data_IF_754266947400
#
_entry.id   IF_754266947400
#
_cell.length_a   1.000
_cell.length_b   1.000
_cell.length_c   1.000
_cell.angle_alpha   90.00
_cell.angle_beta   90.00
_cell.angle_gamma   90.00
#
_symmetry.space_group_name_H-M   'P 1'
#
loop_
_entity.id
_entity.type
_entity.pdbx_description
1 polymer ?
#
# COMPACT_ATOMS: atom_id res chain seq x y z
N UNK A 1 -8.70 7.42 32.42
CA UNK A 1 -7.45 6.35 31.78
C UNK A 1 -8.24 5.91 30.27
N UNK A 2 -7.29 6.19 28.78
CA UNK A 2 -7.97 5.43 27.74
C UNK A 2 -7.37 4.30 28.22
N UNK A 3 -8.58 3.16 27.65
CA UNK A 3 -8.01 1.48 27.82
C UNK A 3 -6.98 1.62 26.73
N UNK A 4 -5.70 1.20 27.00
CA UNK A 4 -4.62 1.07 25.69
C UNK A 4 -5.26 -0.39 24.86
N UNK A 5 -5.37 -0.12 23.62
CA UNK A 5 -5.74 -1.31 22.87
C UNK A 5 -4.97 -1.69 22.92
N UNK A 6 -4.67 -3.64 22.29
CA UNK A 6 -3.92 -3.67 21.41
C UNK A 6 -3.86 -3.43 20.18
N UNK A 7 -2.91 -3.46 18.87
CA UNK A 7 -3.26 -3.03 17.47
C UNK A 7 -3.58 -4.95 17.19
N UNK A 8 -4.80 -4.82 16.30
CA UNK A 8 -4.89 -6.03 15.04
C UNK A 8 -4.14 -6.21 14.34
N UNK A 9 -4.29 -7.33 13.85
CA UNK A 9 -3.37 -7.38 12.32
C UNK A 9 -4.32 -7.73 11.92
N UNK A 10 -4.38 -7.26 10.10
CA UNK A 10 -4.82 -7.81 8.99
C UNK A 10 -4.61 -9.32 8.38
N UNK A 11 -5.10 -10.12 8.19
CA UNK A 11 -4.29 -11.71 7.79
C UNK A 11 -5.24 -12.23 6.97
N UNK A 12 -5.39 -12.52 6.09
CA UNK A 12 -6.20 -13.83 5.12
C UNK A 12 -7.52 -13.02 5.36
N UNK A 13 -7.84 -11.35 5.16
CA UNK A 13 -8.96 -10.69 4.68
C UNK A 13 -9.72 -10.88 5.90
N UNK A 14 -9.06 -10.84 7.26
CA UNK A 14 -9.70 -10.86 8.92
C UNK A 14 -9.01 -10.17 9.65
N UNK A 15 -9.43 -9.18 10.58
CA UNK A 15 -8.86 -8.79 11.99
C UNK A 15 -8.75 -9.49 12.87
N UNK A 16 -7.37 -9.83 13.40
CA UNK A 16 -7.12 -10.67 14.59
C UNK A 16 -6.29 -9.39 15.69
N UNK A 17 -7.07 -10.40 16.98
CA UNK A 17 -6.51 -9.36 17.88
C UNK A 17 -5.46 -10.54 18.52
N UNK A 18 -4.19 -10.08 18.31
CA UNK A 18 -3.16 -10.74 19.47
C UNK A 18 -3.62 -10.62 20.90
N UNK A 19 -3.05 -11.71 21.90
CA UNK A 19 -3.25 -11.66 23.05
C UNK A 19 -2.30 -10.66 23.88
N UNK A 20 -3.10 -10.11 24.88
CA UNK A 20 -2.16 -9.32 25.82
C UNK A 20 -1.27 -9.78 26.63
N UNK A 21 -0.64 -11.14 26.77
CA UNK A 21 0.28 -11.72 27.65
C UNK A 21 1.35 -11.11 26.96
N UNK A 22 1.90 -11.50 25.73
CA UNK A 22 3.17 -10.96 25.33
C UNK A 22 3.44 -9.56 24.64
N UNK A 23 2.75 -8.40 24.73
CA UNK A 23 2.59 -7.77 23.61
C UNK A 23 3.71 -6.59 24.29
N UNK A 24 4.22 -5.90 23.83
CA UNK A 24 5.28 -4.33 23.59
C UNK A 24 4.50 -3.52 23.71
N UNK A 25 4.70 -2.33 24.71
CA UNK A 25 4.08 -1.08 24.85
C UNK A 25 4.44 -0.27 23.46
N UNK A 26 3.75 0.87 23.07
CA UNK A 26 3.98 1.69 22.17
C UNK A 26 3.83 2.66 22.91
N UNK A 27 5.16 3.45 22.50
CA UNK A 27 5.61 4.75 23.69
C UNK A 27 4.84 5.98 22.84
N UNK A 28 4.50 7.15 23.01
CA UNK A 28 4.36 8.53 22.47
C UNK A 28 6.07 9.33 22.76
N UNK A 29 6.06 9.50 21.50
CA UNK A 29 7.72 9.76 21.07
C UNK A 29 7.68 10.83 21.83
N UNK A 30 6.99 12.04 22.58
CA UNK A 30 7.37 13.22 23.66
C UNK A 30 7.69 12.65 24.67
N UNK A 31 6.59 12.15 25.32
CA UNK A 31 6.14 12.12 26.80
C UNK A 31 6.55 10.73 27.58
N UNK A 32 6.67 9.75 26.33
CA UNK A 32 6.82 8.18 26.92
C UNK A 32 5.61 7.56 27.16
N UNK A 33 4.49 8.23 26.88
CA UNK A 33 3.37 7.54 28.01
C UNK A 33 3.35 6.41 26.89
N UNK A 34 2.03 5.24 27.60
CA UNK A 34 1.93 3.76 26.68
C UNK A 34 0.61 4.74 25.72
N UNK A 35 1.05 4.20 24.16
CA UNK A 35 -0.70 5.02 23.75
C UNK A 35 -1.27 3.90 22.71
N UNK A 36 -0.42 2.61 22.61
CA UNK A 36 -1.36 1.29 22.21
C UNK A 36 -0.12 0.23 22.99
N UNK A 37 -0.74 -1.34 22.48
CA UNK A 37 0.13 -2.35 22.39
C UNK A 37 0.30 -3.24 21.23
N UNK A 38 1.42 -3.74 20.79
CA UNK A 38 1.67 -4.42 19.44
C UNK A 38 2.06 -6.01 20.46
N UNK A 39 1.19 -6.82 19.36
CA UNK A 39 1.10 -7.82 20.29
C UNK A 39 2.72 -9.05 19.50
N UNK A 40 3.21 -9.83 19.91
CA UNK A 40 4.51 -10.35 19.37
C UNK A 40 4.14 -12.02 19.24
N UNK A 41 3.03 -12.57 18.43
CA UNK A 41 2.56 -13.42 18.63
C UNK A 41 3.56 -14.14 17.45
N UNK A 42 4.00 -15.26 17.53
CA UNK A 42 4.43 -15.96 16.17
C UNK A 42 3.31 -15.77 15.20
N UNK A 43 3.43 -15.59 13.71
CA UNK A 43 2.83 -15.47 12.55
C UNK A 43 3.00 -16.42 11.56
N UNK A 44 2.18 -17.25 11.18
CA UNK A 44 2.45 -18.08 10.16
C UNK A 44 2.81 -17.49 8.96
N UNK A 45 4.31 -17.18 8.51
CA UNK A 45 4.32 -16.03 7.57
C UNK A 45 4.33 -16.54 6.50
N UNK A 46 4.45 -18.29 6.02
CA UNK A 46 4.34 -18.92 5.25
C UNK A 46 2.98 -19.07 4.77
N UNK A 47 2.36 -19.15 5.71
CA UNK A 47 0.41 -19.12 4.98
C UNK A 47 0.26 -17.83 4.47
N UNK A 48 0.57 -16.44 4.96
CA UNK A 48 0.63 -15.20 4.92
C UNK A 48 0.47 -14.51 3.43
N UNK A 49 2.11 -15.49 2.80
CA UNK A 49 2.58 -15.16 1.96
C UNK A 49 2.09 -16.44 0.64
N UNK A 50 1.57 -17.32 1.05
CA UNK A 50 0.74 -18.27 0.27
C UNK A 50 -0.42 -17.47 -0.15
N UNK A 51 -1.53 -16.97 0.95
CA UNK A 51 -2.48 -15.97 0.77
C UNK A 51 -2.43 -14.86 -0.21
N UNK A 52 -1.12 -14.02 -0.32
CA UNK A 52 -0.84 -12.96 -0.89
C UNK A 52 -0.66 -13.64 -2.58
N UNK A 53 0.32 -14.75 -2.55
CA UNK A 53 0.34 -15.00 -3.93
C UNK A 53 -1.22 -15.35 -5.15
N UNK A 54 -1.40 -16.33 -3.63
CA UNK A 54 -2.93 -17.45 -4.48
C UNK A 54 -4.39 -16.37 -5.06
N UNK A 55 -4.27 -15.46 -3.44
CA UNK A 55 -5.52 -14.60 -3.26
C UNK A 55 -5.18 -13.18 -3.83
N UNK A 56 -4.60 -12.51 -3.31
CA UNK A 56 -4.19 -11.44 -3.40
C UNK A 56 -3.61 -10.98 -4.76
N UNK A 57 -2.42 -11.47 -5.24
CA UNK A 57 -1.77 -11.40 -6.32
C UNK A 57 -2.80 -12.07 -7.67
N UNK A 58 -3.30 -12.81 -7.51
CA UNK A 58 -4.64 -13.47 -8.89
C UNK A 58 -5.51 -12.50 -8.60
N UNK A 59 -6.08 -11.91 -7.80
CA UNK A 59 -7.27 -11.09 -8.11
C UNK A 59 -6.77 -10.19 -8.29
N UNK A 60 -5.49 -9.00 -8.41
CA UNK A 60 -4.64 -7.77 -8.72
C UNK A 60 -4.77 -7.70 -9.94
N UNK A 61 -4.15 -8.81 -10.71
CA UNK A 61 -3.47 -9.28 -12.12
C UNK A 61 -4.38 -9.24 -12.82
N UNK A 62 -5.86 -9.54 -12.43
CA UNK A 62 -6.63 -9.51 -13.09
C UNK A 62 -7.78 -8.21 -13.43
N UNK A 63 -7.10 -7.62 -13.09
CA UNK A 63 -7.71 -6.21 -12.87
C UNK A 63 -6.94 -5.68 -13.88
N UNK A 64 -7.69 -4.83 -15.07
CA UNK A 64 -6.99 -4.20 -16.27
C UNK A 64 -6.14 -2.72 -15.25
N UNK A 65 -5.22 -1.64 -16.16
CA UNK A 65 -4.75 -1.13 -15.53
C UNK A 65 -5.63 0.48 -14.81
N UNK A 66 -7.02 1.00 -15.97
CA UNK A 66 -7.70 1.31 -15.52
C UNK A 66 -8.62 1.26 -14.27
N UNK A 67 -8.92 -0.05 -13.88
CA UNK A 67 -9.49 -0.71 -12.71
C UNK A 67 -8.50 -0.68 -11.62
N UNK A 68 -7.01 -0.49 -11.78
CA UNK A 68 -6.55 -0.73 -10.26
C UNK A 68 -6.34 1.02 -10.39
N UNK A 69 -5.74 1.95 -11.57
CA UNK A 69 -5.90 3.15 -10.99
C UNK A 69 -7.21 3.75 -10.19
N UNK A 70 -8.29 3.27 -10.74
CA UNK A 70 -9.37 3.99 -10.16
C UNK A 70 -9.57 3.10 -8.64
N UNK A 71 -9.19 2.10 -8.10
CA UNK A 71 -9.01 1.55 -7.25
C UNK A 71 -8.17 2.06 -6.28
N UNK A 72 -7.60 2.75 -6.52
CA UNK A 72 -5.84 4.09 -5.63
C UNK A 72 -6.82 4.72 -5.76
N UNK A 73 -7.98 5.59 -6.72
CA UNK A 73 -8.79 6.81 -6.67
C UNK A 73 -9.57 6.64 -5.59
N UNK A 74 -9.69 5.29 -5.47
CA UNK A 74 -11.21 5.40 -4.71
C UNK A 74 -10.72 5.37 -3.04
N UNK A 75 -9.05 4.35 -2.95
CA UNK A 75 -8.49 4.56 -1.65
C UNK A 75 -7.96 6.03 -1.10
N UNK A 76 -7.78 6.91 -2.19
CA UNK A 76 -7.41 8.03 -1.90
C UNK A 76 -8.61 8.72 -1.28
N UNK A 77 -9.72 8.93 -1.92
CA UNK A 77 -10.50 9.65 -1.58
C UNK A 77 -11.54 9.12 -0.06
N UNK A 78 -11.43 8.04 0.21
CA UNK A 78 -11.91 7.79 1.21
C UNK A 78 -10.85 8.03 2.51
N UNK A 79 -9.54 7.50 2.16
CA UNK A 79 -8.53 8.34 3.25
C UNK A 79 -8.41 9.58 3.22
N UNK A 80 -8.80 10.77 2.58
CA UNK A 80 -8.58 12.00 2.71
C UNK A 80 -9.93 12.29 3.14
N UNK A 81 -11.30 11.69 3.48
CA UNK A 81 -12.09 11.53 4.13
C UNK A 81 -11.90 11.65 6.01
N UNK A 82 -11.20 10.41 5.97
CA UNK A 82 -10.93 10.48 7.19
C UNK A 82 -9.12 10.81 8.12
N UNK A 83 -8.72 12.07 7.35
CA UNK A 83 -7.56 12.26 7.19
C UNK A 83 -7.43 12.73 8.80
N UNK A 84 -8.65 13.53 9.78
CA UNK A 84 -8.20 14.05 10.67
C UNK A 84 -7.70 12.84 11.94
N UNK A 85 -8.35 11.68 11.47
CA UNK A 85 -8.09 10.38 12.18
C UNK A 85 -6.38 9.94 12.36
N UNK A 86 -5.48 10.70 11.18
CA UNK A 86 -4.72 10.59 11.11
C UNK A 86 -3.80 10.91 11.71
N UNK A 87 -4.15 12.81 11.63
CA UNK A 87 -3.49 14.07 12.51
C UNK A 87 -3.70 13.52 13.81
N UNK A 88 -4.73 13.33 14.13
CA UNK A 88 -5.14 12.49 16.00
C UNK A 88 -3.53 11.78 16.17
N UNK A 89 -3.80 10.58 15.34
CA UNK A 89 -2.62 9.24 15.63
C UNK A 89 -0.99 10.05 15.28
N UNK A 90 -0.91 11.28 14.66
CA UNK A 90 0.53 11.56 14.44
C UNK A 90 1.01 12.52 15.59
N UNK A 91 0.56 13.02 16.12
CA UNK A 91 0.59 13.56 17.79
C UNK A 91 1.48 12.40 18.23
N UNK A 92 1.06 11.41 18.31
CA UNK A 92 1.88 10.46 18.95
C UNK A 92 3.64 10.21 18.75
N UNK A 93 3.50 10.57 17.18
CA UNK A 93 5.20 10.31 16.72
C UNK A 93 6.12 11.67 16.79
N UNK A 94 5.25 12.70 17.68
CA UNK A 94 6.47 13.59 17.96
C UNK A 94 6.19 14.74 16.57
N UNK A 95 5.33 14.47 15.86
CA UNK A 95 5.35 15.31 14.51
C UNK A 95 4.56 16.43 14.60
N UNK A 96 5.33 18.02 13.74
CA UNK A 96 4.20 19.06 13.82
C UNK A 96 3.18 19.05 13.28
N UNK A 97 2.43 19.59 13.06
CA UNK A 97 0.60 19.79 12.20
C UNK A 97 1.20 19.79 10.70
N UNK A 98 2.30 20.72 10.54
CA UNK A 98 2.89 20.83 9.11
C UNK A 98 4.21 19.60 8.86
N UNK A 99 4.34 19.11 9.40
CA UNK A 99 5.49 17.76 8.99
C UNK A 99 4.00 16.52 8.55
N UNK A 100 3.03 16.54 9.83
CA UNK A 100 1.85 15.60 9.53
C UNK A 100 1.05 15.76 8.26
N UNK A 101 1.01 17.23 8.13
CA UNK A 101 0.35 17.35 6.39
C UNK A 101 1.18 16.88 5.51
N UNK A 102 2.39 17.06 5.42
CA UNK A 102 3.32 16.26 4.42
C UNK A 102 3.08 15.22 4.27
N UNK A 103 3.26 14.03 5.39
CA UNK A 103 2.95 13.15 5.47
C UNK A 103 1.61 12.49 4.90
N UNK A 104 1.12 12.77 5.82
CA UNK A 104 -0.26 12.29 5.24
C UNK A 104 -1.56 12.68 4.06
N UNK A 105 -1.42 13.92 3.86
CA UNK A 105 -1.78 14.71 2.19
C UNK A 105 -0.72 14.32 1.26
N UNK A 106 0.60 14.41 1.37
CA UNK A 106 1.58 13.99 0.55
C UNK A 106 1.43 12.92 0.65
N UNK A 107 1.32 11.69 1.02
CA UNK A 107 1.18 10.51 0.91
C UNK A 107 -0.18 9.95 0.43
N UNK A 108 -1.45 10.44 0.81
CA UNK A 108 -2.68 10.44 -0.10
C UNK A 108 -2.56 10.86 -1.65
N UNK A 109 -1.07 12.16 -1.67
CA UNK A 109 -1.38 12.54 -2.97
C UNK A 109 -0.37 11.36 -3.90
N UNK A 110 0.17 10.71 -3.30
CA UNK A 110 0.74 9.64 -3.97
C UNK A 110 0.06 8.99 -4.44
N UNK A 111 -1.06 8.38 -4.16
CA UNK A 111 -2.24 7.82 -4.65
C UNK A 111 -2.91 8.36 -5.78
N UNK A 112 -3.41 9.78 -6.10
CA UNK A 112 -3.95 10.38 -7.21
C UNK A 112 -2.69 10.82 -7.87
N UNK A 113 -1.80 10.76 -8.37
CA UNK A 113 -0.32 11.00 -9.07
C UNK A 113 -0.59 9.63 -9.86
N UNK A 114 -0.33 8.57 -8.82
CA UNK A 114 0.02 7.10 -9.65
C UNK A 114 -1.60 6.33 -10.29
N UNK A 115 -2.76 6.39 -9.51
CA UNK A 115 -4.14 6.54 -9.65
C UNK A 115 -4.17 7.90 -11.58
N UNK A 116 -3.64 8.16 -11.50
CA UNK A 116 -3.92 9.37 -12.69
C UNK A 116 -3.10 9.01 -14.06
N UNK A 117 -2.16 8.09 -13.93
CA UNK A 117 -1.43 7.02 -14.76
C UNK A 117 -2.37 5.74 -15.86
N UNK A 118 -3.56 5.65 -15.18
CA UNK A 118 -4.25 4.73 -15.99
C UNK A 118 -4.69 5.60 -17.42
N UNK A 119 -4.54 6.91 -17.29
CA UNK A 119 -5.17 7.91 -18.59
C UNK A 119 -3.81 7.73 -19.72
N UNK A 120 -2.76 7.16 -19.70
CA UNK A 120 -1.79 7.40 -20.45
C UNK A 120 -1.62 5.65 -21.10
N UNK A 121 -2.43 4.50 -20.07
CA UNK A 121 -2.20 2.96 -20.94
C UNK A 121 -3.47 2.71 -20.81
N UNK A 122 -3.61 2.13 -21.93
CA UNK A 122 -4.96 1.08 -22.31
C UNK A 122 -5.82 0.57 -21.22
N UNK A 123 -6.85 0.27 -21.60
CA UNK A 123 -7.85 -0.62 -20.29
C UNK A 123 -7.50 -2.23 -20.87
N UNK A 124 -6.37 -2.55 -20.69
CA UNK A 124 -5.91 -3.84 -20.25
C UNK A 124 -5.62 -4.34 -19.72
N UNK A 125 -5.01 -5.89 -19.28
CA UNK A 125 -3.83 -5.88 -17.90
C UNK A 125 -2.52 -6.22 -18.17
N UNK A 126 -2.46 -5.57 -19.62
CA UNK A 126 -1.06 -5.36 -19.75
C UNK A 126 -0.40 -3.90 -20.26
N UNK A 127 0.15 -3.40 -20.94
CA UNK A 127 0.64 -2.22 -21.55
C UNK A 127 1.33 -2.72 -22.99
N UNK A 128 1.58 -2.14 -23.81
CA UNK A 128 2.68 -2.25 -24.80
C UNK A 128 3.68 -0.81 -24.46
N UNK A 129 4.88 -1.41 -24.59
CA UNK A 129 6.20 -0.12 -23.89
C UNK A 129 6.62 0.08 -25.63
N UNK A 130 6.65 1.34 -26.16
CA UNK A 130 7.08 1.28 -27.13
C UNK A 130 6.37 1.36 -28.54
N UNK A 131 6.61 1.19 -30.06
CA UNK A 131 6.08 1.24 -31.23
C UNK A 131 6.49 -0.32 -31.72
N UNK A 132 5.85 -0.87 -32.25
CA UNK A 132 6.26 -2.03 -33.14
C UNK A 132 7.35 -1.65 -34.11
N UNK A 133 8.84 -2.58 -33.75
CA UNK A 133 9.70 -2.77 -34.57
C UNK A 133 9.93 -3.69 -35.80
N UNK A 134 9.62 -3.48 -37.25
CA UNK A 134 9.78 -4.43 -38.13
C UNK A 134 11.42 -4.73 -37.89
N UNK A 135 11.85 -6.15 -37.71
CA UNK A 135 12.79 -7.00 -37.92
C UNK A 135 12.74 -8.07 -39.39
N UNK A 136 12.34 -7.67 -40.42
CA UNK A 136 11.77 -8.36 -41.36
C UNK A 136 11.83 -7.42 -42.59
N UNK A 137 12.50 -7.83 -43.79
CA UNK A 137 12.10 -6.59 -44.92
C UNK A 137 10.58 -6.42 -45.78
N UNK A 138 9.91 -7.70 -45.12
CA UNK A 138 8.95 -7.66 -45.70
C UNK A 138 7.46 -7.49 -44.82
N UNK A 139 8.36 -7.11 -43.11
CA UNK A 139 7.06 -6.66 -42.25
C UNK A 139 6.41 -7.99 -41.97
N UNK A 140 7.15 -9.03 -42.47
CA UNK A 140 6.36 -10.01 -41.48
C UNK A 140 7.14 -10.95 -39.96
N UNK A 141 8.23 -10.50 -39.97
CA UNK A 141 8.61 -10.74 -38.47
C UNK A 141 9.34 -9.31 -37.58
N UNK A 142 8.50 -9.20 -36.37
CA UNK A 142 8.84 -8.04 -35.95
C UNK A 142 8.73 -8.27 -34.06
N UNK A 143 9.29 -6.87 -33.58
CA UNK A 143 8.83 -7.17 -31.78
C UNK A 143 8.23 -6.00 -31.65
N UNK A 144 7.78 -6.50 -30.15
CA UNK A 144 7.04 -5.44 -29.94
C UNK A 144 7.40 -5.66 -27.67
N UNK A 145 7.95 -4.71 -27.13
CA UNK A 145 7.84 -5.11 -25.47
C UNK A 145 6.33 -4.83 -24.86
N UNK A 146 6.01 -6.18 -24.02
CA UNK A 146 4.67 -5.90 -23.72
C UNK A 146 5.28 -5.79 -22.04
N UNK A 147 4.52 -5.00 -21.19
CA UNK A 147 4.90 -4.72 -19.82
C UNK A 147 3.41 -5.63 -19.18
N UNK A 148 4.04 -6.87 -18.35
CA UNK A 148 2.84 -7.33 -17.62
C UNK A 148 3.03 -7.38 -16.30
N UNK A 149 1.53 -7.14 -15.61
CA UNK A 149 1.62 -7.26 -13.92
C UNK A 149 2.98 -8.38 -13.64
N UNK A 150 3.39 -7.78 -12.62
CA UNK A 150 4.23 -8.61 -11.38
C UNK A 150 3.80 -9.53 -10.62
N UNK A 151 4.46 -11.10 -10.70
CA UNK A 151 3.85 -12.07 -9.61
C UNK A 151 4.45 -12.01 -8.23
N UNK A 152 3.60 -12.53 -7.18
CA UNK A 152 4.56 -12.66 -6.13
C UNK A 152 4.14 -11.62 -5.18
N UNK A 153 4.59 -11.35 -4.38
CA UNK A 153 4.59 -10.64 -2.83
C UNK A 153 5.46 -9.41 -2.75
N UNK A 154 5.12 -8.99 -2.13
CA UNK A 154 6.16 -7.44 -1.66
C UNK A 154 6.03 -6.95 -0.34
N UNK A 155 6.85 -6.84 0.09
CA UNK A 155 6.53 -6.38 1.45
C UNK A 155 7.30 -5.49 2.20
N UNK A 156 6.30 -4.14 2.70
CA UNK A 156 6.58 -3.24 2.58
C UNK A 156 7.20 -2.89 4.15
N UNK A 157 8.18 -2.58 4.67
CA UNK A 157 8.65 -1.86 5.83
C UNK A 157 8.69 -0.24 5.67
N UNK A 158 7.91 0.35 6.61
CA UNK A 158 7.89 1.52 6.51
C UNK A 158 8.56 2.57 8.02
N UNK A 159 8.91 3.29 7.55
CA UNK A 159 9.76 4.39 9.06
C UNK A 159 8.83 4.96 9.89
N UNK A 160 8.74 5.01 10.72
CA UNK A 160 8.23 5.68 12.06
C UNK A 160 8.50 7.32 11.72
N UNK A 161 8.92 7.60 11.35
CA UNK A 161 9.03 9.66 10.91
C UNK A 161 7.89 9.74 10.05
N UNK A 162 7.94 9.01 8.53
CA UNK A 162 6.25 9.40 7.47
C UNK A 162 5.85 8.07 7.45
N UNK A 163 5.10 7.41 8.11
CA UNK A 163 4.14 6.34 8.20
C UNK A 163 3.22 6.39 7.05
N UNK A 164 2.45 7.47 6.90
CA UNK A 164 1.61 7.50 6.13
C UNK A 164 2.25 7.60 4.21
N UNK A 165 2.84 8.52 4.19
CA UNK A 165 3.86 8.39 3.16
C UNK A 165 4.44 7.38 2.42
N UNK A 166 5.06 6.78 3.48
CA UNK A 166 6.49 5.40 3.05
C UNK A 166 5.08 4.15 2.82
N UNK A 167 4.52 4.46 3.42
CA UNK A 167 3.11 2.77 3.19
C UNK A 167 2.36 3.64 1.82
N UNK A 168 1.86 4.83 1.56
CA UNK A 168 1.36 4.75 0.15
C UNK A 168 1.74 4.73 -0.99
N UNK A 169 3.20 5.55 -0.92
CA UNK A 169 4.14 5.51 -1.93
C UNK A 169 4.07 4.14 -2.29
N UNK A 170 4.56 3.04 -1.92
CA UNK A 170 4.77 1.78 -1.99
C UNK A 170 3.57 1.29 -2.63
N UNK A 171 2.61 1.35 -1.99
CA UNK A 171 1.24 0.88 -2.17
C UNK A 171 0.95 1.20 -3.48
N UNK A 172 0.79 2.47 -4.05
CA UNK A 172 0.68 2.77 -5.00
C UNK A 172 1.77 2.28 -6.31
N UNK A 173 2.64 2.17 -6.11
CA UNK A 173 3.61 1.74 -7.20
C UNK A 173 3.00 -0.08 -7.83
N UNK A 174 3.41 -1.05 -5.99
CA UNK A 174 2.50 -2.24 -6.28
C UNK A 174 1.36 -2.81 -6.48
N UNK A 175 0.33 -1.94 -6.70
CA UNK A 175 -1.12 -2.08 -6.95
C UNK A 175 -1.30 -2.00 -8.53
N UNK A 176 -0.06 -1.30 -8.77
CA UNK A 176 -0.73 -0.92 -10.65
C UNK A 176 0.63 -1.67 -11.14
N UNK A 177 1.52 -2.31 -11.15
CA UNK A 177 2.88 -3.08 -11.34
C UNK A 177 2.49 -4.76 -11.44
#
# INVERSE_FOLDING_TARGET
>A
TMSTSTIAHYIHGAWHSPSASDATPLLHAINGEVIAHVGNEAMDFESILTYGRTVGNTNLRRLTFQQRGLMLKRLALHLLKHKEAFYEASWATGATRSDAWIDIEGGIGNLFSYASLRRQFGDQPFALDGDYIPLGKQGTFGAQHILTPKEGVVVHINAYNFPVWGMLEKVAVNWLA
#
